data_IF_023533202541
#
_entry.id   IF_023533202541
#
_cell.length_a   1.000
_cell.length_b   1.000
_cell.length_c   1.000
_cell.angle_alpha   90.00
_cell.angle_beta   90.00
_cell.angle_gamma   90.00
#
_symmetry.space_group_name_H-M   'P 1'
#
loop_
_entity.id
_entity.type
_entity.pdbx_description
1 polymer ?
#
# COMPACT_ATOMS: atom_id res chain seq x y z
N UNK A 1 -23.58 1.96 -5.70
CA UNK A 1 -23.13 0.89 -6.39
C UNK A 1 -22.93 -0.20 -7.22
N UNK A 2 -23.48 0.31 -8.01
CA UNK A 2 -23.06 -0.55 -9.27
C UNK A 2 -21.54 -0.78 -9.89
N UNK A 3 -20.89 0.27 -9.24
CA UNK A 3 -19.42 1.01 -10.14
C UNK A 3 -18.69 0.07 -9.58
N UNK A 4 -18.82 -0.71 -7.82
CA UNK A 4 -18.08 -1.28 -7.06
C UNK A 4 -18.16 -2.82 -7.84
N UNK A 5 -19.65 -3.00 -8.11
CA UNK A 5 -19.55 -4.54 -8.60
C UNK A 5 -18.89 -4.87 -9.86
N UNK A 6 -19.03 -3.68 -10.70
CA UNK A 6 -17.89 -3.67 -12.07
C UNK A 6 -16.85 -3.71 -11.49
N UNK A 7 -15.94 -2.85 -10.96
CA UNK A 7 -14.57 -3.19 -10.17
C UNK A 7 -14.16 -4.37 -10.04
N UNK A 8 -15.25 -5.07 -8.97
CA UNK A 8 -14.79 -6.19 -8.17
C UNK A 8 -15.06 -7.29 -9.41
N UNK A 9 -15.68 -7.40 -9.95
CA UNK A 9 -15.82 -7.99 -11.67
C UNK A 9 -15.26 -8.13 -12.55
N UNK A 10 -14.61 -7.02 -12.92
CA UNK A 10 -13.25 -7.06 -14.16
C UNK A 10 -11.66 -7.52 -12.70
N UNK A 11 -12.01 -7.27 -11.74
CA UNK A 11 -10.58 -7.60 -11.47
C UNK A 11 -10.27 -8.79 -11.40
N UNK A 12 -11.91 -9.76 -10.47
CA UNK A 12 -11.98 -11.23 -10.58
C UNK A 12 -11.61 -11.90 -11.34
N UNK A 13 -12.38 -11.11 -13.30
CA UNK A 13 -12.19 -11.97 -14.18
C UNK A 13 -11.06 -11.88 -15.03
N UNK A 14 -9.98 -10.53 -14.88
CA UNK A 14 -8.44 -10.73 -15.39
C UNK A 14 -7.72 -11.46 -14.30
N UNK A 15 -7.54 -11.84 -12.57
CA UNK A 15 -7.37 -12.95 -11.99
C UNK A 15 -7.75 -14.24 -12.63
N UNK A 16 -8.57 -14.80 -12.77
CA UNK A 16 -9.18 -15.74 -13.45
C UNK A 16 -8.20 -16.07 -14.89
N UNK A 17 -8.27 -14.91 -16.00
CA UNK A 17 -7.93 -14.91 -16.94
C UNK A 17 -6.35 -14.77 -16.93
N UNK A 18 -5.52 -14.53 -16.26
CA UNK A 18 -4.21 -14.29 -15.87
C UNK A 18 -4.07 -16.10 -15.35
N UNK A 19 -4.86 -16.71 -14.12
CA UNK A 19 -4.51 -17.91 -13.89
C UNK A 19 -4.31 -19.11 -14.88
N UNK A 20 -5.47 -19.20 -15.59
CA UNK A 20 -5.82 -20.07 -16.65
C UNK A 20 -4.74 -19.81 -17.81
N UNK A 21 -4.14 -19.11 -18.04
CA UNK A 21 -3.52 -18.44 -19.06
C UNK A 21 -2.11 -18.39 -19.32
N UNK A 22 -1.21 -18.52 -20.14
CA UNK A 22 0.39 -18.53 -19.68
C UNK A 22 0.57 -16.65 -19.29
N UNK A 23 -0.32 -15.97 -19.60
CA UNK A 23 -0.12 -14.33 -19.34
C UNK A 23 0.64 -14.08 -18.30
N UNK A 24 0.08 -14.96 -17.10
CA UNK A 24 0.59 -14.78 -15.97
C UNK A 24 2.07 -15.08 -15.67
N UNK A 25 2.87 -15.97 -17.02
CA UNK A 25 3.85 -15.92 -16.51
C UNK A 25 4.94 -15.00 -17.02
N UNK A 26 4.47 -14.00 -17.84
CA UNK A 26 4.99 -12.61 -18.48
C UNK A 26 6.25 -11.89 -17.26
N UNK A 27 5.70 -12.46 -15.99
CA UNK A 27 6.19 -12.03 -15.00
C UNK A 27 6.60 -13.30 -13.55
N UNK A 28 7.55 -13.53 -13.51
CA UNK A 28 7.67 -15.07 -12.94
C UNK A 28 8.58 -14.35 -11.44
N UNK A 29 8.06 -14.84 -10.53
CA UNK A 29 9.07 -14.62 -9.18
C UNK A 29 9.56 -15.51 -9.00
N UNK A 30 10.62 -15.94 -9.57
CA UNK A 30 11.41 -17.12 -8.75
C UNK A 30 12.44 -16.90 -7.57
N UNK A 31 12.11 -17.92 -6.64
CA UNK A 31 12.51 -17.97 -4.93
C UNK A 31 14.12 -17.73 -5.12
N UNK A 32 14.52 -16.64 -4.06
CA UNK A 32 15.91 -16.73 -3.92
C UNK A 32 16.44 -16.32 -2.07
N UNK A 33 17.75 -15.48 -2.05
CA UNK A 33 17.68 -15.84 -0.89
C UNK A 33 17.20 -14.59 -0.04
N UNK A 34 16.50 -13.92 -0.35
CA UNK A 34 15.23 -13.01 -0.19
C UNK A 34 14.04 -13.64 0.17
N UNK A 35 13.90 -14.33 -0.82
CA UNK A 35 12.12 -14.80 -0.78
C UNK A 35 11.87 -15.21 0.32
N UNK A 36 10.52 -15.64 0.68
CA UNK A 36 10.19 -16.08 1.92
C UNK A 36 9.25 -16.92 1.31
N UNK A 37 8.53 -17.01 0.01
CA UNK A 37 8.19 -18.13 -0.75
C UNK A 37 9.41 -19.69 -1.27
N UNK A 38 8.79 -20.85 -1.43
CA UNK A 38 9.65 -21.71 -1.98
C UNK A 38 8.62 -22.29 -3.49
N UNK A 39 8.08 -21.53 -4.04
CA UNK A 39 7.80 -21.84 -5.30
C UNK A 39 7.77 -21.17 -6.44
N UNK A 40 7.77 -21.06 -7.78
CA UNK A 40 7.31 -19.87 -8.64
C UNK A 40 6.09 -19.25 -8.65
N UNK A 41 5.93 -18.31 -8.88
CA UNK A 41 4.88 -17.75 -8.57
C UNK A 41 4.69 -16.41 -9.61
N UNK A 42 3.25 -15.89 -9.98
CA UNK A 42 3.34 -15.54 -11.36
C UNK A 42 2.94 -14.04 -10.31
N UNK A 43 3.32 -12.99 -10.79
CA UNK A 43 3.39 -11.37 -10.17
C UNK A 43 2.62 -10.86 -10.72
N UNK A 44 1.73 -10.94 -11.28
CA UNK A 44 1.06 -10.09 -12.05
C UNK A 44 -0.34 -9.50 -11.62
N UNK A 45 -0.73 -9.82 -10.08
CA UNK A 45 -1.98 -9.70 -9.56
C UNK A 45 -2.59 -8.39 -9.63
N UNK A 46 -1.49 -7.81 -9.52
CA UNK A 46 -1.49 -5.54 -9.45
C UNK A 46 -2.52 -5.25 -10.74
N UNK A 47 -1.94 -6.03 -11.99
CA UNK A 47 -2.60 -5.50 -13.09
C UNK A 47 -4.15 -5.91 -12.80
N UNK A 48 -4.51 -6.49 -12.40
CA UNK A 48 -5.87 -7.06 -12.18
C UNK A 48 -7.00 -5.87 -10.90
N UNK A 49 -5.87 -6.27 -9.99
CA UNK A 49 -6.30 -5.00 -9.06
C UNK A 49 -6.51 -3.52 -10.00
N UNK A 50 -5.51 -2.98 -10.53
CA UNK A 50 -5.47 -1.75 -11.30
C UNK A 50 -6.47 -1.39 -12.21
N UNK A 51 -6.53 -2.60 -12.97
CA UNK A 51 -7.73 -2.43 -14.26
C UNK A 51 -9.42 -2.65 -13.52
N UNK A 52 -9.47 -3.65 -12.28
CA UNK A 52 -10.59 -2.81 -11.61
C UNK A 52 -10.73 -1.65 -11.23
N UNK A 53 -10.05 -0.71 -11.00
CA UNK A 53 -9.72 0.61 -10.35
C UNK A 53 -10.01 1.56 -11.54
N UNK A 54 -9.11 1.23 -12.78
CA UNK A 54 -9.20 1.87 -13.73
C UNK A 54 -10.32 2.29 -14.43
N UNK A 55 -11.12 1.35 -14.60
CA UNK A 55 -12.85 1.03 -15.06
C UNK A 55 -13.36 2.25 -14.29
N UNK A 56 -13.14 1.68 -12.97
CA UNK A 56 -14.55 2.48 -11.97
C UNK A 56 -14.03 3.90 -11.69
N UNK A 57 -12.60 4.45 -12.12
CA UNK A 57 -12.54 5.87 -11.96
C UNK A 57 -12.79 6.43 -13.19
N UNK A 58 -13.16 5.64 -14.70
CA UNK A 58 -13.81 6.12 -15.72
C UNK A 58 -15.29 6.30 -15.75
N UNK A 59 -16.04 5.17 -15.08
CA UNK A 59 -17.12 5.29 -14.90
C UNK A 59 -17.36 6.56 -13.81
N UNK A 60 -16.84 6.66 -13.04
CA UNK A 60 -17.19 8.02 -11.98
C UNK A 60 -17.16 9.19 -12.06
N UNK A 61 -16.45 9.58 -13.69
CA UNK A 61 -16.23 10.70 -14.67
C UNK A 61 -15.15 11.78 -13.79
N UNK A 62 -14.46 12.79 -14.54
CA UNK A 62 -14.09 13.42 -14.09
C UNK A 62 -12.65 13.33 -13.47
N UNK A 63 -12.03 12.11 -13.62
CA UNK A 63 -10.98 11.93 -13.13
C UNK A 63 -9.71 11.46 -13.90
N UNK A 64 -9.95 12.06 -14.89
CA UNK A 64 -8.92 11.72 -15.75
C UNK A 64 -7.52 11.64 -15.87
N UNK A 65 -7.28 13.18 -14.94
CA UNK A 65 -5.66 13.02 -14.22
C UNK A 65 -5.20 12.06 -13.14
N UNK A 66 -6.11 11.72 -12.13
CA UNK A 66 -6.13 9.80 -11.98
C UNK A 66 -6.12 9.13 -12.22
N UNK A 67 -6.76 8.78 -13.61
CA UNK A 67 -6.53 7.51 -14.21
C UNK A 67 -5.23 7.38 -15.10
N UNK A 68 -5.01 8.34 -15.44
CA UNK A 68 -3.55 9.06 -16.71
C UNK A 68 -2.51 8.68 -15.62
N UNK A 69 -2.80 9.59 -14.33
CA UNK A 69 -1.35 8.94 -13.37
C UNK A 69 -0.78 7.92 -12.66
N UNK A 70 -2.00 7.00 -12.27
CA UNK A 70 -2.21 5.74 -11.90
C UNK A 70 -1.89 4.68 -13.23
N UNK A 71 -2.28 4.82 -14.51
CA UNK A 71 -2.06 4.03 -15.58
C UNK A 71 -0.37 3.93 -15.45
N UNK A 72 -0.17 4.97 -15.79
CA UNK A 72 1.56 5.72 -16.14
C UNK A 72 2.16 4.85 -14.84
N UNK A 73 2.17 4.92 -13.61
CA UNK A 73 2.51 3.99 -12.94
C UNK A 73 2.20 2.75 -12.72
N UNK A 74 1.09 1.95 -13.46
CA UNK A 74 0.94 0.69 -13.69
C UNK A 74 1.86 0.22 -14.46
N UNK A 75 1.78 0.96 -15.75
CA UNK A 75 2.66 0.41 -16.81
C UNK A 75 3.92 0.40 -17.14
N UNK A 76 4.54 1.47 -15.97
CA UNK A 76 5.81 1.58 -15.77
C UNK A 76 6.23 0.53 -14.72
N UNK A 77 5.59 -0.12 -13.38
CA UNK A 77 5.73 -0.97 -12.46
C UNK A 77 5.76 -2.51 -13.39
N UNK A 78 4.58 -2.52 -14.52
CA UNK A 78 4.88 -3.81 -15.41
C UNK A 78 6.21 -4.03 -16.18
N UNK A 79 6.61 -2.56 -16.83
CA UNK A 79 7.93 -2.79 -17.56
C UNK A 79 9.02 -3.40 -16.83
N UNK A 80 8.66 -2.66 -15.33
CA UNK A 80 10.10 -2.76 -14.42
C UNK A 80 9.86 -4.46 -14.25
N UNK A 81 8.16 -5.03 -13.68
CA UNK A 81 8.44 -6.32 -13.45
C UNK A 81 8.84 -7.55 -14.38
N UNK A 82 8.97 -7.08 -15.98
CA UNK A 82 9.19 -7.69 -16.90
C UNK A 82 10.90 -7.75 -17.57
N UNK A 83 11.33 -7.03 -17.67
CA UNK A 83 12.45 -6.49 -18.31
C UNK A 83 13.27 -5.85 -17.22
N UNK A 84 13.02 -5.65 -15.68
CA UNK A 84 13.71 -5.14 -14.85
C UNK A 84 14.55 -3.50 -15.62
N UNK A 85 13.91 -2.81 -14.82
CA UNK A 85 14.15 -1.29 -14.99
C UNK A 85 15.55 -0.93 -14.11
N UNK A 86 16.83 -0.34 -14.32
CA UNK A 86 17.00 0.33 -13.32
C UNK A 86 16.98 1.16 -12.65
N UNK A 87 17.02 1.33 -11.05
CA UNK A 87 16.16 1.60 -10.08
C UNK A 87 16.35 3.21 -10.58
N UNK A 88 17.47 3.96 -10.91
CA UNK A 88 17.29 5.85 -11.61
C UNK A 88 16.43 5.68 -12.05
N UNK A 89 16.12 5.15 -13.13
CA UNK A 89 15.00 5.36 -14.10
C UNK A 89 13.25 5.48 -13.57
N UNK A 90 12.99 4.17 -12.60
CA UNK A 90 12.58 3.77 -11.58
C UNK A 90 12.04 4.90 -10.88
N UNK A 91 12.92 5.75 -10.38
CA UNK A 91 13.13 6.98 -9.53
C UNK A 91 12.61 8.21 -10.09
N UNK A 92 12.70 8.36 -11.61
CA UNK A 92 12.88 9.50 -12.24
C UNK A 92 11.43 9.01 -12.57
N UNK A 93 10.65 8.09 -13.42
CA UNK A 93 9.57 8.37 -13.55
C UNK A 93 8.52 8.74 -12.57
N UNK A 94 8.76 7.83 -11.22
CA UNK A 94 7.61 8.32 -9.90
C UNK A 94 7.86 9.86 -9.38
N UNK A 95 8.89 10.11 -9.64
CA UNK A 95 9.07 11.75 -9.43
C UNK A 95 8.28 12.82 -10.46
N UNK A 96 8.36 12.16 -11.63
CA UNK A 96 7.68 12.61 -12.79
C UNK A 96 6.16 12.93 -12.77
N UNK A 97 5.46 11.40 -11.95
CA UNK A 97 4.44 10.88 -12.26
C UNK A 97 3.92 12.17 -10.63
N UNK A 98 4.51 11.68 -9.76
CA UNK A 98 4.59 12.44 -8.16
C UNK A 98 4.60 13.90 -8.49
N UNK A 99 5.46 14.42 -9.29
CA UNK A 99 5.32 15.66 -10.08
C UNK A 99 3.59 16.11 -10.64
N UNK A 100 3.51 15.30 -11.63
CA UNK A 100 2.02 15.74 -11.75
C UNK A 100 1.17 15.35 -11.14
N UNK A 101 0.93 14.75 -9.99
CA UNK A 101 0.12 14.70 -8.75
C UNK A 101 -0.51 15.93 -8.23
N UNK A 102 1.04 16.15 -8.26
CA UNK A 102 1.28 17.82 -7.10
C UNK A 102 0.73 19.25 -7.71
N UNK A 103 1.06 19.37 -9.26
CA UNK A 103 0.99 19.92 -10.39
C UNK A 103 -0.94 20.21 -10.30
N UNK A 104 -1.53 18.98 -11.24
CA UNK A 104 -2.84 19.00 -11.15
C UNK A 104 -3.78 18.86 -9.78
N UNK A 105 -3.33 18.79 -8.70
CA UNK A 105 -4.14 18.82 -7.44
C UNK A 105 -3.63 19.90 -6.74
N UNK A 106 -2.32 20.02 -6.36
CA UNK A 106 -1.99 20.82 -5.18
C UNK A 106 -1.76 22.09 -5.48
N UNK A 107 -1.18 22.48 -6.51
CA UNK A 107 -0.51 24.04 -6.92
C UNK A 107 -1.29 25.32 -5.70
N UNK A 108 -2.27 25.37 -5.85
CA UNK A 108 -3.08 26.31 -4.28
C UNK A 108 -2.15 26.23 -2.96
N UNK A 109 -1.60 24.70 -2.84
CA UNK A 109 -1.35 25.25 -1.50
C UNK A 109 0.05 25.58 -1.50
N UNK A 110 0.64 26.59 -0.52
CA UNK A 110 1.80 27.05 0.25
C UNK A 110 3.10 26.06 -0.45
N UNK A 111 3.76 27.04 -1.33
CA UNK A 111 5.28 25.88 -1.18
C UNK A 111 5.71 25.12 -0.82
N UNK A 112 5.88 24.80 0.53
CA UNK A 112 6.64 24.32 2.15
C UNK A 112 5.92 23.20 1.89
N UNK A 113 4.34 23.15 1.47
CA UNK A 113 3.32 21.93 1.55
C UNK A 113 3.72 21.01 -0.19
N UNK A 114 4.14 21.76 -1.01
CA UNK A 114 4.46 21.17 -2.03
C UNK A 114 5.95 20.58 -1.70
N UNK A 115 7.02 21.48 -1.55
CA UNK A 115 7.82 20.29 -0.88
C UNK A 115 8.21 19.39 -0.33
N UNK A 116 6.87 19.22 0.86
CA UNK A 116 6.78 18.04 1.78
C UNK A 116 6.40 16.81 1.45
N UNK A 117 4.70 17.58 0.21
CA UNK A 117 4.41 16.36 0.09
C UNK A 117 4.93 15.32 -1.35
N UNK A 118 5.85 15.92 -1.90
CA UNK A 118 6.83 15.17 -3.49
C UNK A 118 7.34 14.12 -2.55
N UNK A 119 8.38 14.35 -1.89
CA UNK A 119 9.18 13.04 -1.21
C UNK A 119 8.07 12.07 -0.44
N UNK A 120 7.02 12.70 0.08
CA UNK A 120 5.95 11.52 0.71
C UNK A 120 5.60 10.74 0.09
N UNK A 121 4.92 11.23 -0.93
CA UNK A 121 4.09 10.63 -2.14
C UNK A 121 5.47 9.57 -2.43
N UNK A 122 6.74 9.91 -2.68
CA UNK A 122 7.41 8.69 -3.45
C UNK A 122 7.77 8.11 -2.65
N UNK A 123 8.23 8.77 -0.79
CA UNK A 123 8.34 7.42 0.29
C UNK A 123 7.24 6.64 0.08
N UNK A 124 5.74 6.97 0.02
CA UNK A 124 4.54 5.95 0.26
C UNK A 124 4.43 4.96 -0.86
N UNK A 125 5.01 5.63 -2.42
CA UNK A 125 4.70 4.99 -3.35
C UNK A 125 6.25 3.12 -3.08
N UNK A 126 7.32 3.33 -2.36
CA UNK A 126 8.80 2.89 -2.61
C UNK A 126 8.25 2.00 -0.95
N UNK A 127 7.36 2.61 -0.11
CA UNK A 127 7.30 1.92 1.28
C UNK A 127 6.92 0.79 1.10
N UNK A 128 4.95 1.25 0.14
CA UNK A 128 4.06 -0.12 0.19
C UNK A 128 4.91 -1.10 -0.73
N UNK A 129 5.44 -0.83 -1.44
CA UNK A 129 5.84 -2.49 -2.54
C UNK A 129 7.22 -3.27 -1.92
N UNK A 130 7.52 -2.06 -0.75
CA UNK A 130 8.79 -2.96 0.34
C UNK A 130 7.63 -3.92 1.34
N UNK A 131 6.58 -3.49 1.58
CA UNK A 131 5.68 -4.47 1.84
C UNK A 131 4.77 -5.18 1.69
N UNK A 132 5.05 -5.14 -0.03
CA UNK A 132 4.87 -6.48 -0.55
C UNK A 132 5.46 -7.77 -0.60
N UNK A 133 5.92 -8.75 0.43
CA UNK A 133 7.16 -9.41 1.02
C UNK A 133 5.95 -10.25 1.46
N UNK A 134 4.77 -10.80 1.25
CA UNK A 134 4.03 -11.60 2.24
C UNK A 134 3.04 -11.77 1.93
N UNK A 135 2.18 -13.20 1.74
CA UNK A 135 0.87 -13.62 1.53
C UNK A 135 -0.12 -12.63 1.95
N UNK A 136 -0.79 -12.04 1.07
CA UNK A 136 -2.20 -11.45 1.51
C UNK A 136 -1.70 -10.16 2.52
N UNK A 137 -0.69 -9.76 2.72
CA UNK A 137 -0.52 -8.77 3.64
C UNK A 137 -0.52 -7.32 2.80
N UNK A 138 0.03 -7.42 1.52
CA UNK A 138 -0.52 -5.94 1.12
C UNK A 138 -1.59 -5.37 0.64
N UNK A 139 -2.65 -6.50 0.15
CA UNK A 139 -4.11 -6.50 -0.46
C UNK A 139 -4.66 -6.44 0.77
N UNK A 140 -4.53 -6.61 2.12
CA UNK A 140 -5.02 -6.50 3.18
C UNK A 140 -5.08 -5.07 4.05
N UNK A 141 -4.00 -4.28 3.76
CA UNK A 141 -3.58 -2.78 3.99
C UNK A 141 -4.30 -2.10 2.94
N UNK A 142 -4.40 -2.72 1.67
CA UNK A 142 -4.99 -1.81 0.91
C UNK A 142 -6.95 -2.17 0.99
N UNK A 143 -7.41 -3.06 1.31
CA UNK A 143 -8.50 -3.27 2.18
C UNK A 143 -9.01 -2.76 3.43
N UNK A 144 -7.79 -2.34 4.04
CA UNK A 144 -8.03 -1.55 5.38
C UNK A 144 -8.00 -0.41 5.52
N UNK A 145 -6.96 0.63 4.68
CA UNK A 145 -6.38 1.36 4.81
C UNK A 145 -7.51 2.29 3.46
N UNK A 146 -7.82 1.97 2.57
CA UNK A 146 -8.95 2.63 1.72
C UNK A 146 -10.55 2.30 2.04
N UNK A 147 -10.39 1.46 2.59
CA UNK A 147 -11.79 1.28 3.73
C UNK A 147 -12.30 2.28 4.71
N UNK A 148 -11.14 2.40 5.56
CA UNK A 148 -11.15 3.54 5.96
C UNK A 148 -11.13 5.06 5.56
N UNK A 149 -10.45 5.70 4.33
CA UNK A 149 -10.79 6.68 3.74
C UNK A 149 -12.16 6.56 2.79
N UNK A 150 -12.69 5.61 2.48
CA UNK A 150 -14.20 5.29 2.61
C UNK A 150 -15.00 5.16 2.98
N UNK A 151 -14.80 5.24 4.43
CA UNK A 151 -15.65 5.49 5.46
C UNK A 151 -15.90 7.07 5.60
N UNK A 152 -13.81 7.25 6.05
CA UNK A 152 -14.44 9.06 6.51
C UNK A 152 -15.39 9.93 5.66
N UNK A 153 -14.54 9.87 4.18
CA UNK A 153 -15.38 10.21 2.72
C UNK A 153 -16.88 10.29 2.55
N UNK A 154 -17.76 9.20 3.21
CA UNK A 154 -18.84 9.05 3.25
C UNK A 154 -19.48 9.66 4.63
N UNK A 155 -18.83 9.20 5.49
CA UNK A 155 -19.00 10.33 6.83
C UNK A 155 -19.53 12.15 6.49
N UNK A 156 -18.46 12.13 5.55
CA UNK A 156 -18.63 14.23 4.91
C UNK A 156 -19.60 14.26 4.27
N UNK A 157 -20.13 13.01 3.38
CA UNK A 157 -20.78 13.23 2.44
C UNK A 157 -20.26 13.27 0.74
N UNK A 158 -19.00 12.99 0.92
CA UNK A 158 -18.12 12.63 -0.59
C UNK A 158 -17.93 11.58 -0.69
N UNK A 159 -19.56 11.45 -1.72
CA UNK A 159 -19.25 10.04 -2.69
C UNK A 159 -18.80 10.06 -3.34
N UNK A 160 -17.95 10.71 -4.05
CA UNK A 160 -17.05 10.59 -5.39
C UNK A 160 -15.75 9.97 -4.81
N UNK A 161 -15.00 10.36 -3.85
CA UNK A 161 -14.24 9.80 -3.32
C UNK A 161 -14.71 8.54 -2.45
N UNK A 162 -15.48 8.58 -1.88
CA UNK A 162 -16.05 7.02 -1.17
C UNK A 162 -15.79 5.77 -2.60
N UNK A 163 -16.52 6.37 -3.10
CA UNK A 163 -16.71 5.14 -4.28
C UNK A 163 -15.50 4.94 -5.07
N UNK A 164 -14.45 5.61 -5.00
CA UNK A 164 -12.99 6.01 -5.28
C UNK A 164 -12.28 4.61 -5.01
N UNK A 165 -11.96 4.95 -2.97
CA UNK A 165 -11.96 4.23 -2.63
C UNK A 165 -12.53 2.92 -2.31
N UNK A 166 -13.85 2.57 -2.05
CA UNK A 166 -14.15 1.58 -2.36
C UNK A 166 -14.12 0.73 -3.74
N UNK A 167 -13.46 1.07 -4.52
CA UNK A 167 -13.45 0.63 -6.14
C UNK A 167 -11.87 -0.12 -5.53
N UNK A 168 -10.88 0.90 -4.81
CA UNK A 168 -9.71 0.27 -4.90
C UNK A 168 -9.85 -1.07 -3.69
N UNK A 169 -10.91 -1.32 -2.61
CA UNK A 169 -11.11 -2.08 -1.65
C UNK A 169 -11.57 -3.28 -2.47
N UNK A 170 -12.48 -3.30 -3.02
CA UNK A 170 -13.14 -4.24 -3.48
C UNK A 170 -12.65 -4.82 -4.53
N UNK A 171 -11.55 -4.31 -4.93
CA UNK A 171 -10.31 -4.67 -6.40
C UNK A 171 -9.58 -5.83 -5.48
N UNK A 172 -8.59 -5.04 -4.29
CA UNK A 172 -8.01 -5.54 -3.42
C UNK A 172 -9.04 -6.92 -3.36
N UNK A 173 -9.98 -7.15 -2.45
CA UNK A 173 -10.90 -7.97 -2.26
C UNK A 173 -10.66 -9.34 -2.99
N UNK A 174 -11.05 -8.92 -4.32
CA UNK A 174 -10.96 -9.90 -5.47
C UNK A 174 -9.66 -10.54 -5.01
N UNK A 175 -8.72 -9.89 -5.97
CA UNK A 175 -7.15 -10.18 -5.47
C UNK A 175 -6.98 -11.34 -4.31
N UNK A 176 -7.23 -10.71 -3.21
CA UNK A 176 -7.25 -11.67 -1.90
C UNK A 176 -7.45 -12.79 -1.89
N UNK A 177 -8.73 -13.33 -2.18
CA UNK A 177 -9.65 -14.55 -2.84
C UNK A 177 -8.25 -15.41 -3.23
N UNK A 178 -7.22 -14.94 -4.08
CA UNK A 178 -5.93 -15.90 -4.79
C UNK A 178 -4.85 -15.72 -4.22
N UNK A 179 -4.71 -14.73 -3.45
CA UNK A 179 -3.20 -13.82 -2.70
C UNK A 179 -3.11 -14.39 -1.21
N UNK A 180 -4.15 -14.54 -0.48
CA UNK A 180 -4.31 -15.01 0.96
C UNK A 180 -3.86 -16.21 0.76
N UNK A 181 -2.98 -16.74 1.91
CA UNK A 181 -2.01 -18.33 2.20
C UNK A 181 -2.68 -19.27 1.86
N UNK A 182 -2.46 -20.09 1.32
CA UNK A 182 -1.25 -20.12 0.04
C UNK A 182 -1.44 -19.16 -1.12
N UNK A 183 -0.59 -18.31 -1.24
CA UNK A 183 -0.66 -17.31 -2.25
C UNK A 183 -0.81 -18.60 -3.88
N UNK A 184 -1.54 -17.69 -4.53
CA UNK A 184 -1.62 -18.41 -6.32
C UNK A 184 -1.05 -17.76 -6.88
N UNK A 185 -1.17 -16.50 -6.69
CA UNK A 185 -0.41 -14.88 -7.71
C UNK A 185 0.08 -13.84 -6.55
N UNK A 186 0.84 -13.40 -6.91
CA UNK A 186 1.66 -12.39 -5.99
C UNK A 186 0.97 -10.65 -6.72
N UNK A 187 1.23 -9.84 -5.95
CA UNK A 187 0.62 -8.64 -6.61
C UNK A 187 1.90 -7.78 -7.37
N UNK A 188 3.10 -7.68 -7.15
CA UNK A 188 4.43 -7.54 -8.14
C UNK A 188 4.17 -5.88 -8.05
N UNK A 189 5.14 -5.49 -8.95
CA UNK A 189 5.79 -3.46 -8.49
C UNK A 189 4.40 -2.89 -9.62
N UNK A 190 3.47 -3.90 -10.60
CA UNK A 190 2.65 -3.06 -11.25
C UNK A 190 0.91 -2.94 -10.53
N UNK A 191 1.41 -4.07 -9.11
CA UNK A 191 0.09 -3.72 -8.05
C UNK A 191 0.39 -2.21 -6.97
N UNK A 192 1.60 -3.02 -6.67
CA UNK A 192 2.48 -2.74 -5.15
C UNK A 192 2.46 -0.84 -5.13
N UNK A 193 3.10 -0.39 -6.34
CA UNK A 193 3.86 1.03 -6.36
C UNK A 193 2.41 1.31 -6.57
N UNK A 194 1.79 1.45 -7.53
CA UNK A 194 0.31 2.60 -7.71
C UNK A 194 -0.48 2.10 -6.37
N UNK A 195 -0.68 1.55 -5.86
CA UNK A 195 -1.33 1.73 -4.50
C UNK A 195 -0.63 2.55 -3.81
N UNK A 196 0.59 2.17 -3.51
CA UNK A 196 1.55 2.82 -2.33
C UNK A 196 0.62 4.70 -3.03
N UNK A 197 1.28 5.01 -4.23
CA UNK A 197 1.08 6.32 -4.64
C UNK A 197 -0.36 7.03 -4.59
N UNK A 198 -1.31 5.91 -5.07
CA UNK A 198 -3.09 6.07 -4.70
C UNK A 198 -3.07 6.83 -2.87
N UNK A 199 -2.53 5.83 -1.88
CA UNK A 199 -2.59 5.50 -0.41
C UNK A 199 -2.14 7.37 -0.37
N UNK A 200 -0.82 7.71 -0.72
CA UNK A 200 -0.26 8.70 -0.48
C UNK A 200 -1.32 10.31 -0.84
N UNK A 201 -1.50 9.93 -2.47
CA UNK A 201 -2.11 10.76 -3.02
C UNK A 201 -3.58 11.05 -2.55
N UNK A 202 -4.29 10.27 -2.39
CA UNK A 202 -6.04 10.09 -2.16
C UNK A 202 -5.55 10.74 0.06
N UNK A 203 -4.51 10.43 0.48
CA UNK A 203 -4.40 10.97 1.85
C UNK A 203 -4.48 12.44 1.93
N UNK A 204 -3.69 12.87 0.74
CA UNK A 204 -3.17 13.90 0.71
C UNK A 204 -4.18 14.76 0.31
N UNK A 205 -4.84 14.69 -0.80
CA UNK A 205 -6.25 15.29 -1.59
C UNK A 205 -7.26 15.06 -0.27
N UNK A 206 -7.82 14.72 0.11
CA UNK A 206 -8.62 14.86 0.77
C UNK A 206 -8.17 15.18 2.38
N UNK A 207 -7.01 15.71 2.92
CA UNK A 207 -6.45 16.61 3.53
C UNK A 207 -6.90 17.91 2.90
N UNK A 208 -6.01 18.14 2.08
CA UNK A 208 -6.28 19.10 1.35
C UNK A 208 -7.89 19.92 1.10
N UNK A 209 -9.07 18.53 1.21
CA UNK A 209 -10.09 19.33 0.69
C UNK A 209 -10.50 19.74 2.35
N UNK A 210 -10.28 19.20 3.09
CA UNK A 210 -11.34 19.61 4.46
C UNK A 210 -11.42 17.99 5.19
N UNK A 211 -11.34 17.23 4.55
CA UNK A 211 -12.47 15.63 4.93
C UNK A 211 -11.56 15.19 6.04
N UNK A 212 -10.53 15.40 6.01
CA UNK A 212 -9.83 14.60 7.26
C UNK A 212 -8.60 15.62 7.82
N UNK A 213 -7.56 15.67 9.15
CA UNK A 213 -6.66 15.82 9.42
C UNK A 213 -5.75 15.40 8.83
N UNK A 214 -4.42 15.93 8.94
CA UNK A 214 -2.97 15.38 7.97
C UNK A 214 -2.74 13.89 9.05
N UNK A 215 -2.96 13.88 10.47
CA UNK A 215 -2.85 12.66 11.20
C UNK A 215 -3.30 11.36 10.68
N UNK A 216 -4.46 11.84 10.16
CA UNK A 216 -5.60 10.63 10.09
C UNK A 216 -4.75 9.45 8.42
N UNK A 217 -4.38 9.69 7.41
CA UNK A 217 -4.19 9.09 6.59
C UNK A 217 -2.68 8.32 7.22
N UNK A 218 -1.85 9.10 8.07
CA UNK A 218 -0.42 8.71 8.53
C UNK A 218 -0.73 7.86 9.17
N UNK A 219 -1.97 7.66 10.23
CA UNK A 219 -2.22 6.58 11.34
C UNK A 219 -2.77 5.75 10.66
N UNK A 220 -3.40 5.39 9.83
CA UNK A 220 -4.30 4.74 9.35
C UNK A 220 -3.18 3.44 8.91
N UNK A 221 -2.55 3.98 7.75
CA UNK A 221 -1.42 3.36 6.86
C UNK A 221 -0.04 2.95 8.24
N UNK A 222 -0.13 3.24 8.74
CA UNK A 222 0.86 3.39 10.26
C UNK A 222 1.60 2.23 10.40
N UNK A 223 0.66 0.41 10.17
CA UNK A 223 1.73 -0.08 10.20
C UNK A 223 2.78 -0.81 8.96
N UNK A 224 2.21 0.05 8.02
CA UNK A 224 3.48 -0.25 6.96
C UNK A 224 4.43 1.27 6.75
N UNK A 225 4.06 2.07 7.41
CA UNK A 225 4.94 3.36 7.22
C UNK A 225 6.18 2.97 8.05
N UNK A 226 5.54 2.69 9.68
CA UNK A 226 5.84 2.25 10.97
C UNK A 226 7.12 1.31 10.97
N UNK A 227 6.93 0.33 9.95
CA UNK A 227 7.30 -0.90 9.17
C UNK A 227 8.62 -0.61 8.98
N UNK A 228 8.59 -0.32 7.48
CA UNK A 228 9.42 0.48 6.51
C UNK A 228 10.23 1.42 6.84
N UNK A 229 9.99 2.40 7.73
CA UNK A 229 10.45 3.60 8.25
C UNK A 229 11.84 3.43 9.22
N UNK A 230 11.23 2.74 9.78
CA UNK A 230 11.64 2.18 11.10
C UNK A 230 12.94 1.22 10.89
N UNK A 231 12.38 -0.07 9.63
CA UNK A 231 13.34 -0.69 9.43
C UNK A 231 14.66 -0.16 8.60
N UNK A 232 14.25 1.07 7.78
CA UNK A 232 15.81 1.87 6.96
C UNK A 232 15.96 2.22 7.72
N UNK A 233 15.48 3.10 8.54
CA UNK A 233 16.11 4.11 9.40
C UNK A 233 17.18 3.22 10.53
N UNK A 234 16.78 2.54 11.10
CA UNK A 234 17.91 1.35 12.00
C UNK A 234 19.31 0.61 10.95
N UNK A 235 18.91 0.69 9.12
CA UNK A 235 19.87 0.08 8.50
C UNK A 235 20.66 1.56 7.94
N UNK A 236 19.87 3.07 8.02
CA UNK A 236 20.95 3.81 7.77
C UNK A 236 21.74 3.97 8.81
N UNK A 237 21.53 3.80 9.99
CA UNK A 237 22.77 4.04 11.58
C UNK A 237 23.60 3.31 11.84
N UNK A 238 23.44 1.76 11.12
CA UNK A 238 23.90 0.92 10.87
C UNK A 238 25.48 1.42 9.77
N UNK A 239 25.10 2.06 9.05
CA UNK A 239 25.61 2.56 7.69
C UNK A 239 26.17 1.55 6.42
N UNK A 240 24.36 1.06 6.35
CA UNK A 240 24.41 0.12 5.40
C UNK A 240 23.27 0.55 4.74
N UNK A 241 23.61 -0.35 2.76
CA UNK A 241 23.26 0.18 1.86
C UNK A 241 21.90 0.13 1.72
N UNK A 242 20.69 1.06 1.82
CA UNK A 242 19.18 1.13 2.02
C UNK A 242 18.70 0.79 0.64
N UNK A 243 19.10 0.88 -0.70
CA UNK A 243 18.62 0.52 -2.01
C UNK A 243 19.44 -0.63 -2.05
N UNK A 244 20.14 -1.82 -1.19
CA UNK A 244 20.48 -2.73 -1.54
C UNK A 244 19.28 -4.24 -0.84
N UNK A 245 18.50 -4.72 -1.64
CA UNK A 245 17.55 -5.44 -1.63
C UNK A 245 17.55 -6.14 -0.02
N UNK A 246 17.10 -6.73 1.15
CA UNK A 246 17.36 -7.46 2.48
C UNK A 246 15.66 -8.07 2.86
N UNK A 247 15.55 -8.60 3.74
CA UNK A 247 14.72 -9.26 4.49
C UNK A 247 14.44 -9.27 6.06
N UNK A 248 14.58 -7.58 6.45
CA UNK A 248 14.63 -7.47 7.64
C UNK A 248 13.58 -6.10 8.24
N UNK A 249 12.80 -6.37 7.48
CA UNK A 249 11.54 -5.57 8.45
C UNK A 249 10.47 -6.68 8.98
N UNK A 250 9.88 -5.68 9.95
CA UNK A 250 9.58 -6.95 11.17
C UNK A 250 8.44 -7.22 10.56
N UNK A 251 7.57 -7.38 9.48
CA UNK A 251 6.83 -8.65 9.45
C UNK A 251 7.61 -10.12 8.34
N UNK A 252 8.64 -9.57 7.87
CA UNK A 252 10.10 -10.77 7.28
C UNK A 252 10.33 -11.25 8.72
N UNK A 253 10.41 -10.62 9.48
CA UNK A 253 11.26 -11.35 10.77
C UNK A 253 9.99 -12.28 11.38
N UNK A 254 8.90 -11.17 11.70
CA UNK A 254 7.79 -12.37 12.22
C UNK A 254 7.63 -13.81 11.48
N UNK A 255 7.41 -13.39 10.07
CA UNK A 255 7.32 -14.74 9.49
C UNK A 255 8.51 -16.03 9.81
N UNK A 256 10.35 -15.32 10.02
CA UNK A 256 11.47 -15.89 10.13
C UNK A 256 11.45 -16.76 11.27
N UNK A 257 10.66 -16.10 12.22
CA UNK A 257 11.06 -16.10 13.42
C UNK A 257 9.47 -17.31 13.72
N UNK A 258 8.78 -18.04 12.73
CA UNK A 258 7.88 -19.43 12.69
C UNK A 258 6.77 -19.28 13.04
N UNK A 259 6.37 -17.46 12.81
CA UNK A 259 5.09 -17.93 12.97
C UNK A 259 4.22 -17.78 10.89
N UNK A 260 4.68 -17.64 9.91
CA UNK A 260 4.67 -18.17 8.88
C UNK A 260 3.77 -17.40 7.95
N UNK A 261 3.26 -16.90 6.95
CA UNK A 261 2.73 -15.90 6.44
C UNK A 261 1.09 -15.71 6.83
N UNK A 262 0.60 -17.04 7.06
CA UNK A 262 -1.02 -16.65 7.34
C UNK A 262 -1.20 -16.25 9.05
N UNK A 263 0.11 -16.53 10.13
CA UNK A 263 -0.43 -16.08 11.10
C UNK A 263 0.35 -14.37 11.17
N UNK A 264 1.25 -14.49 10.34
CA UNK A 264 1.65 -12.85 10.17
C UNK A 264 0.92 -11.93 9.47
N UNK A 265 0.08 -12.50 8.62
CA UNK A 265 -0.85 -11.38 8.03
C UNK A 265 -1.78 -11.62 8.73
N UNK A 266 -2.67 -12.30 9.67
CA UNK A 266 -4.08 -12.29 10.50
C UNK A 266 -3.42 -11.73 11.51
N UNK A 267 -2.41 -11.29 12.34
CA UNK A 267 -2.15 -10.35 13.11
C UNK A 267 -1.65 -9.39 12.66
N UNK A 268 -1.27 -8.78 11.84
CA UNK A 268 -1.26 -7.61 11.30
C UNK A 268 -2.89 -7.07 10.70
N UNK A 269 -3.67 -8.06 10.29
CA UNK A 269 -5.10 -7.65 9.88
C UNK A 269 -5.66 -7.07 11.64
N UNK A 270 -5.26 -7.80 12.44
CA UNK A 270 -6.45 -7.56 13.80
C UNK A 270 -5.90 -6.00 14.12
N UNK A 271 -4.23 -5.70 14.01
CA UNK A 271 -3.45 -4.67 14.22
C UNK A 271 -4.47 -3.16 13.24
N UNK A 272 -4.41 -3.28 11.64
CA UNK A 272 -5.00 -2.46 11.00
C UNK A 272 -6.85 -2.47 11.30
N UNK A 273 -7.26 -3.36 11.48
CA UNK A 273 -8.39 -3.61 11.77
C UNK A 273 -8.81 -1.92 13.23
N UNK A 274 -7.50 -2.61 14.22
CA UNK A 274 -8.12 -1.70 15.53
C UNK A 274 -7.28 -0.65 15.03
N UNK A 275 -6.82 -0.26 14.69
CA UNK A 275 -5.87 1.40 14.13
C UNK A 275 -6.92 1.99 13.33
N UNK A 276 -7.97 1.36 12.56
CA UNK A 276 -8.88 1.53 11.33
C UNK A 276 -10.15 2.31 12.35
N UNK A 277 -10.26 1.60 13.00
CA UNK A 277 -11.83 1.87 13.82
C UNK A 277 -11.23 2.90 14.97
N UNK A 278 -10.32 3.14 15.28
CA UNK A 278 -9.26 4.47 16.56
C UNK A 278 -9.29 4.97 15.33
N UNK A 279 -8.54 5.32 14.59
CA UNK A 279 -8.63 6.59 13.88
C UNK A 279 -9.89 7.32 13.10
N UNK A 280 -11.21 6.04 12.57
CA UNK A 280 -12.42 6.78 12.30
C UNK A 280 -13.23 7.50 13.64
N UNK A 281 -13.01 6.79 14.86
CA UNK A 281 -13.67 7.62 16.02
C UNK A 281 -12.75 8.79 16.45
N UNK A 282 -11.58 8.90 16.27
CA UNK A 282 -10.65 9.76 16.45
C UNK A 282 -11.01 11.38 15.95
N UNK A 283 -11.65 11.51 14.52
CA UNK A 283 -12.13 12.00 13.75
C UNK A 283 -13.32 13.18 14.28
N UNK A 284 -13.94 12.53 15.59
CA UNK A 284 -15.27 13.28 16.11
C UNK A 284 -14.52 13.75 17.45
N UNK A 285 -13.32 13.37 17.91
CA UNK A 285 -12.50 13.65 19.36
C UNK A 285 -12.25 15.09 19.39
N UNK A 286 -12.20 15.67 20.69
CA UNK A 286 -11.12 16.42 20.88
C UNK A 286 -10.23 16.60 20.69
N UNK A 287 -9.06 17.85 20.53
CA UNK A 287 -7.78 17.25 19.92
C UNK A 287 -6.60 16.70 20.74
N UNK A 288 -6.78 17.26 22.63
CA UNK A 288 -6.69 16.22 23.69
C UNK A 288 -6.57 15.25 23.22
N UNK A 289 -7.66 14.01 23.44
CA UNK A 289 -7.92 12.84 23.07
C UNK A 289 -7.01 12.34 21.93
N UNK A 290 -7.51 12.98 20.47
CA UNK A 290 -6.49 12.65 19.76
C UNK A 290 -5.12 12.90 19.54
N UNK A 291 -4.21 13.26 20.82
CA UNK A 291 -3.48 13.86 21.08
C UNK A 291 -2.49 12.32 21.83
N UNK A 292 -3.40 12.04 22.86
CA UNK A 292 -2.96 11.16 23.71
C UNK A 292 -3.53 9.94 22.98
N UNK A 293 -4.45 9.75 21.66
CA UNK A 293 -4.23 8.24 21.11
C UNK A 293 -3.32 8.06 20.24
N UNK A 294 -2.56 9.04 19.55
CA UNK A 294 -1.75 9.09 18.93
C UNK A 294 -0.49 8.75 19.70
N UNK A 295 -0.06 9.29 20.77
CA UNK A 295 1.06 8.60 21.75
C UNK A 295 0.86 7.33 22.04
N UNK A 296 -0.69 7.19 22.68
CA UNK A 296 -0.97 5.78 22.85
C UNK A 296 -0.43 4.60 21.57
N UNK A 297 -1.01 4.68 20.28
CA UNK A 297 -0.63 3.62 19.27
C UNK A 297 1.24 3.76 19.20
N UNK A 298 1.95 5.27 19.37
CA UNK A 298 3.36 5.24 19.43
C UNK A 298 4.27 4.40 20.38
N UNK A 299 3.43 4.24 21.29
CA UNK A 299 3.76 3.07 22.42
C UNK A 299 3.66 2.02 22.06
N UNK A 300 2.23 1.69 21.20
CA UNK A 300 2.04 0.02 21.02
C UNK A 300 3.10 -0.34 19.75
N UNK A 301 3.46 0.40 19.04
CA UNK A 301 4.06 0.24 18.09
C UNK A 301 5.91 0.34 18.17
N UNK A 302 5.84 0.97 19.47
CA UNK A 302 7.66 0.79 19.96
C UNK A 302 7.50 -0.54 21.16
N UNK A 303 6.50 -0.79 22.08
CA UNK A 303 6.83 -1.89 22.00
C UNK A 303 6.35 -3.08 21.66
N UNK A 304 5.63 -3.26 20.42
CA UNK A 304 5.29 -4.03 18.92
C UNK A 304 7.31 -4.61 18.88
N UNK A 305 7.62 -3.42 18.30
CA UNK A 305 9.08 -3.53 17.90
C UNK A 305 10.14 -3.97 18.86
N UNK A 306 9.86 -3.49 20.11
CA UNK A 306 11.36 -4.07 21.32
C UNK A 306 11.01 -5.41 21.56
N UNK A 307 9.67 -6.10 21.45
CA UNK A 307 9.53 -7.25 21.55
C UNK A 307 10.22 -8.20 19.88
N UNK A 308 9.66 -7.84 19.29
CA UNK A 308 10.55 -8.73 17.88
C UNK A 308 12.05 -8.40 17.41
N UNK A 309 12.44 -7.04 17.95
CA UNK A 309 14.13 -7.43 18.22
C UNK A 309 14.49 -8.23 19.27
N UNK A 310 13.82 -8.39 20.25
CA UNK A 310 14.22 -9.05 21.40
C UNK A 310 14.22 -10.79 21.20
N UNK A 311 13.08 -11.02 20.63
CA UNK A 311 13.52 -12.51 19.48
C UNK A 311 13.74 -12.40 18.37
N UNK A 312 14.25 -11.52 17.82
CA UNK A 312 15.24 -11.77 16.61
C UNK A 312 16.62 -11.90 16.99
N UNK A 313 17.08 -11.16 18.00
CA UNK A 313 18.27 -11.20 18.73
C UNK A 313 19.01 -12.42 19.10
N UNK A 314 17.73 -12.98 19.69
CA UNK A 314 17.60 -14.80 20.58
C UNK A 314 18.11 -15.81 19.54
N UNK A 315 17.65 -15.61 18.31
CA UNK A 315 17.63 -16.43 17.19
C UNK A 315 19.16 -16.34 16.24
N UNK A 316 20.02 -15.23 16.26
CA UNK A 316 20.81 -15.16 15.91
C UNK A 316 22.02 -15.86 16.77
N UNK A 317 22.93 -16.79 16.28
CA UNK A 317 23.62 -17.94 17.16
C UNK A 317 24.74 -16.90 17.78
#
# INVERSE_FOLDING_TARGET
MIILIISFTVSFLVLIGLLNTNLANIALDAPNHRSLHSALTPRTGGLAIMLGVLVAFAMLGGLWAWIGIAAGFMLVSLMDDVYGLQVRWRLAIQLLLCAGFVWFFMLRQPWWVLFLALPALIWMTNLYNFMDGSDGLAGGMTAFGFGAYAVASYMVGNLQLTFMCGAIVVSSLAFLLFNFYPAKIFMGDAGSIPLGFLAGAIGLHGWQQGLWPMWFPVLVFSPFIVDSTTTLLKRVLRHEKVWQAHREHYYQRLVLLGWGHKKTAVAEYILMFLIVICALAMLKLPHLWVILLLLFWLFVYFYIMLKIDKLWEQRLP
#
